data_IF_684050917927
#
_entry.id   IF_684050917927
#
_cell.length_a   1.000
_cell.length_b   1.000
_cell.length_c   1.000
_cell.angle_alpha   90.00
_cell.angle_beta   90.00
_cell.angle_gamma   90.00
#
_symmetry.space_group_name_H-M   'P 1'
#
loop_
_entity.id
_entity.type
_entity.pdbx_description
1 polymer ?
#
# COMPACT_ATOMS: atom_id res chain seq x y z
N UNK A 1 -8.80 -5.19 -16.22
CA UNK A 1 -8.86 -5.93 -14.98
C UNK A 1 -8.07 -4.74 -13.99
N UNK A 2 -8.38 -4.93 -12.70
CA UNK A 2 -8.12 -3.71 -11.89
C UNK A 2 -6.38 -4.12 -11.52
N UNK A 3 -5.48 -3.32 -11.09
CA UNK A 3 -4.19 -4.85 -9.91
C UNK A 3 -4.53 -3.95 -9.24
N UNK A 4 -4.55 -4.66 -8.38
CA UNK A 4 -4.86 -4.97 -6.69
C UNK A 4 -4.18 -5.11 -5.86
N UNK A 5 -3.15 -3.96 -5.17
CA UNK A 5 -2.06 -4.52 -4.43
C UNK A 5 -2.82 -4.50 -2.81
N UNK A 6 -3.30 -5.79 -2.06
CA UNK A 6 -4.15 -6.33 -1.03
C UNK A 6 -3.09 -6.24 0.28
N UNK A 7 -3.32 -5.81 1.10
CA UNK A 7 -3.07 -5.59 2.71
C UNK A 7 -3.54 -5.98 3.42
N UNK A 8 -3.41 -7.36 4.15
CA UNK A 8 -3.41 -8.61 4.57
C UNK A 8 -2.98 -9.08 5.92
N UNK A 9 -3.54 -9.36 6.88
CA UNK A 9 -3.14 -9.63 8.54
C UNK A 9 -2.69 -10.80 8.02
N UNK A 10 -1.56 -11.28 8.95
CA UNK A 10 -0.48 -12.70 9.26
C UNK A 10 -0.26 -13.00 10.60
N UNK A 11 -0.37 -14.04 11.18
CA UNK A 11 -0.08 -14.22 12.37
C UNK A 11 1.32 -13.32 12.93
N UNK A 12 2.12 -12.77 12.33
CA UNK A 12 3.29 -12.33 12.41
C UNK A 12 3.38 -10.10 12.32
N UNK A 13 2.17 -9.82 11.75
CA UNK A 13 2.23 -8.72 11.43
C UNK A 13 1.01 -8.76 10.02
N UNK A 14 1.13 -8.16 9.08
CA UNK A 14 0.79 -7.58 7.99
C UNK A 14 1.83 -8.09 6.58
N UNK A 15 1.01 -8.41 5.62
CA UNK A 15 1.79 -8.75 4.39
C UNK A 15 0.87 -8.15 3.03
N UNK A 16 2.05 -7.79 2.23
CA UNK A 16 1.05 -7.38 0.99
C UNK A 16 1.18 -8.14 0.15
N UNK A 17 -0.15 -8.12 -1.08
CA UNK A 17 -0.49 -9.67 -1.89
C UNK A 17 -0.85 -8.77 -3.26
N UNK A 18 0.69 -8.71 -4.27
CA UNK A 18 0.69 -8.32 -5.81
C UNK A 18 0.39 -9.47 -6.53
N UNK A 19 -0.88 -9.15 -7.14
CA UNK A 19 -1.33 -10.60 -8.15
C UNK A 19 -1.09 -12.04 -8.09
N UNK A 20 -1.87 -12.10 -6.72
CA UNK A 20 -2.03 -13.18 -6.10
C UNK A 20 -1.00 -14.06 -5.36
N UNK A 21 0.41 -13.09 -5.58
CA UNK A 21 1.74 -13.28 -4.42
C UNK A 21 1.96 -12.74 -3.73
N UNK A 22 2.02 -13.73 -2.50
CA UNK A 22 2.17 -12.88 -0.89
C UNK A 22 3.45 -12.10 -1.18
N UNK A 23 3.84 -11.05 -0.19
CA UNK A 23 5.14 -10.86 -0.03
C UNK A 23 5.76 -12.32 0.95
N UNK A 24 7.44 -12.21 0.90
CA UNK A 24 8.23 -12.77 1.80
C UNK A 24 8.53 -12.50 3.01
N UNK A 25 8.01 -11.09 3.02
CA UNK A 25 8.61 -9.83 4.77
C UNK A 25 7.25 -9.61 5.12
N UNK A 26 7.31 -9.89 6.62
CA UNK A 26 6.42 -9.12 7.34
C UNK A 26 6.43 -8.12 8.01
N UNK A 27 5.34 -7.45 7.92
CA UNK A 27 5.47 -5.85 8.33
C UNK A 27 5.11 -5.91 9.64
N UNK A 28 5.27 -5.02 10.83
CA UNK A 28 4.71 -4.65 11.80
C UNK A 28 3.40 -3.72 12.22
N UNK A 29 2.68 -2.64 11.06
CA UNK A 29 2.18 -1.76 10.67
C UNK A 29 1.53 -1.98 8.80
N UNK A 30 0.10 -1.86 8.99
CA UNK A 30 -0.12 -1.84 7.83
C UNK A 30 0.42 -0.42 7.01
N UNK A 31 0.68 0.67 7.48
CA UNK A 31 1.55 1.66 6.85
C UNK A 31 2.88 1.07 5.78
N UNK A 32 3.88 0.73 7.19
CA UNK A 32 5.10 -0.10 6.42
C UNK A 32 4.73 -1.21 5.28
N UNK A 33 3.78 -2.27 5.48
CA UNK A 33 3.45 -3.14 4.01
C UNK A 33 2.97 -2.25 2.87
N UNK A 34 1.87 -0.99 3.39
CA UNK A 34 1.78 -0.18 1.91
C UNK A 34 3.31 0.28 1.72
N UNK A 35 3.89 0.71 2.79
CA UNK A 35 4.95 1.30 1.93
C UNK A 35 6.25 0.56 0.88
N UNK A 36 6.10 -0.54 1.66
CA UNK A 36 7.08 -1.47 0.98
C UNK A 36 6.10 -1.87 -0.12
N UNK A 37 5.11 -2.10 -0.60
CA UNK A 37 4.39 -2.78 -1.22
C UNK A 37 4.47 -1.33 -2.92
N UNK A 38 4.77 -0.36 -2.06
CA UNK A 38 4.95 0.94 -3.26
C UNK A 38 5.99 1.02 -4.11
N UNK A 39 7.22 0.62 -3.03
CA UNK A 39 8.45 0.32 -3.43
C UNK A 39 8.79 -0.74 -4.66
N UNK A 40 8.25 -2.19 -4.12
CA UNK A 40 7.89 -3.20 -5.02
C UNK A 40 6.94 -3.01 -6.59
N UNK A 41 6.10 -2.40 -6.45
CA UNK A 41 5.12 -1.60 -7.66
C UNK A 41 6.41 -1.11 -8.07
N UNK A 42 6.68 0.18 -7.68
CA UNK A 42 8.12 1.37 -8.53
C UNK A 42 9.05 0.53 -9.14
N UNK A 43 9.65 -0.63 -8.84
CA UNK A 43 10.75 -1.32 -8.99
C UNK A 43 10.18 -2.54 -10.48
N UNK A 44 8.76 -2.32 -10.81
CA UNK A 44 8.06 -3.35 -11.76
C UNK A 44 7.72 -2.88 -12.54
N UNK A 45 7.80 -1.12 -12.08
CA UNK A 45 6.94 -0.39 -13.73
C UNK A 45 5.69 -0.23 -13.51
N UNK A 46 4.90 -0.51 -12.45
CA UNK A 46 3.18 -0.72 -12.54
C UNK A 46 3.02 0.14 -11.23
N UNK A 47 3.63 0.91 -10.69
CA UNK A 47 3.35 2.05 -9.70
C UNK A 47 1.71 3.02 -9.81
N UNK A 48 1.68 3.17 -10.65
CA UNK A 48 0.17 4.05 -11.18
C UNK A 48 -0.82 3.12 -12.00
N UNK A 49 -0.59 1.87 -11.34
CA UNK A 49 -2.27 1.16 -11.60
C UNK A 49 -2.85 0.14 -10.33
N UNK A 50 -2.09 0.45 -9.32
CA UNK A 50 -2.39 -0.34 -8.06
C UNK A 50 -3.67 0.67 -7.32
N UNK A 51 -4.59 0.11 -7.16
CA UNK A 51 -5.70 -0.03 -6.02
C UNK A 51 -5.05 -1.00 -4.77
N UNK A 52 -5.05 0.28 -3.71
CA UNK A 52 -4.68 -0.24 -2.19
C UNK A 52 -5.65 -0.81 -1.76
N UNK A 53 -5.72 -1.77 -1.09
CA UNK A 53 -6.78 -2.47 -0.03
C UNK A 53 -6.80 -2.80 0.73
N UNK A 54 -7.15 -3.12 1.81
CA UNK A 54 -6.55 -4.05 3.40
C UNK A 54 -8.23 -4.61 3.50
N UNK A 55 -7.91 -5.87 3.71
CA UNK A 55 -8.66 -6.61 4.85
C UNK A 55 -8.77 -6.62 6.00
N UNK A 56 -10.26 -6.19 6.68
CA UNK A 56 -11.06 -6.03 7.21
C UNK A 56 -11.30 -7.24 8.38
N UNK A 57 -11.46 -6.68 9.67
CA UNK A 57 -11.73 -8.04 10.78
C UNK A 57 -12.83 -8.73 10.20
N UNK A 58 -13.99 -8.13 9.86
CA UNK A 58 -14.99 -8.84 8.95
C UNK A 58 -14.53 -10.17 8.07
N UNK A 59 -13.55 -9.67 7.04
CA UNK A 59 -12.83 -10.07 6.14
C UNK A 59 -13.26 -9.57 4.36
N UNK A 60 -13.76 -8.39 4.79
CA UNK A 60 -13.93 -7.50 3.67
C UNK A 60 -12.80 -6.92 3.06
N UNK A 61 -12.60 -6.46 2.14
CA UNK A 61 -11.62 -5.88 1.12
C UNK A 61 -12.27 -4.31 1.07
N UNK A 62 -11.05 -3.27 2.11
CA UNK A 62 -11.94 -2.44 2.32
C UNK A 62 -10.46 -1.04 1.45
N UNK A 63 -10.88 -0.09 0.42
CA UNK A 63 -9.95 1.24 -0.29
C UNK A 63 -8.92 1.41 1.42
N UNK A 64 -7.49 1.70 1.15
CA UNK A 64 -6.68 2.15 1.97
C UNK A 64 -6.98 3.65 1.68
N UNK A 65 -7.63 4.57 2.14
CA UNK A 65 -7.56 6.14 1.85
C UNK A 65 -6.37 6.36 2.17
N UNK A 66 -5.36 6.44 1.12
CA UNK A 66 -3.92 7.62 1.30
C UNK A 66 -4.32 8.59 1.97
N UNK A 67 -4.53 8.73 3.40
CA UNK A 67 -4.21 10.00 3.81
C UNK A 67 -3.30 11.10 2.68
N UNK A 68 -3.74 12.31 2.24
CA UNK A 68 -2.60 12.95 1.58
C UNK A 68 -1.54 13.27 2.32
N UNK A 69 -0.25 12.75 1.91
CA UNK A 69 0.65 13.37 2.39
C UNK A 69 0.08 14.89 2.90
N UNK A 70 0.16 14.68 4.19
CA UNK A 70 0.35 16.58 5.13
C UNK A 70 1.65 16.55 4.53
N UNK A 71 1.43 18.16 3.83
CA UNK A 71 2.49 19.49 3.72
C UNK A 71 4.05 19.11 3.80
N UNK A 72 3.96 18.83 1.96
CA UNK A 72 5.27 20.04 1.94
C UNK A 72 4.46 21.47 1.66
N UNK A 73 4.93 22.05 2.63
CA UNK A 73 4.93 23.58 2.22
C UNK A 73 5.68 24.03 1.09
N UNK A 74 4.69 24.35 0.55
CA UNK A 74 4.52 24.86 -0.95
C UNK A 74 5.66 26.30 -0.56
N UNK A 75 6.83 26.12 -0.66
CA UNK A 75 7.88 27.01 -0.30
C UNK A 75 7.25 28.11 -1.37
N UNK A 76 6.81 29.55 -1.22
CA UNK A 76 6.41 30.42 -1.88
C UNK A 76 7.75 30.95 -2.73
N UNK A 77 8.19 30.28 -3.91
CA UNK A 77 8.70 31.39 -5.12
C UNK A 77 7.92 31.91 -5.40
N UNK A 78 7.71 33.10 -4.58
CA UNK A 78 7.32 34.40 -5.00
C UNK A 78 8.80 35.17 -5.75
N UNK A 79 8.84 35.68 -6.97
CA UNK A 79 9.83 36.32 -7.86
C UNK A 79 10.72 36.71 -7.28
#
# INVERSE_FOLDING_TARGET
MQNYCDIVPDATGWVYVIDGVHSTSYFHTVELAVEAAKVQLLRRGRFHAGVFRRLGVDGKMAPIEMLPKSGIPKAAYHS
#
